data_IF_063577935634
#
_entry.id   IF_063577935634
#
_cell.length_a   1.000
_cell.length_b   1.000
_cell.length_c   1.000
_cell.angle_alpha   90.00
_cell.angle_beta   90.00
_cell.angle_gamma   90.00
#
_symmetry.space_group_name_H-M   'P 1'
#
loop_
_entity.id
_entity.type
_entity.pdbx_description
1 polymer ?
#
# COMPACT_ATOMS: atom_id res chain seq x y z
N UNK A 1 49.95 -12.66 -8.48
CA UNK A 1 49.14 -11.91 -9.42
C UNK A 1 47.86 -12.47 -9.43
N UNK A 2 47.88 -13.64 -9.55
CA UNK A 2 47.09 -15.04 -9.65
C UNK A 2 45.81 -14.81 -8.57
N UNK A 3 46.14 -14.10 -7.41
CA UNK A 3 45.25 -14.59 -6.45
C UNK A 3 43.83 -13.71 -5.60
N UNK A 4 43.75 -12.61 -6.25
CA UNK A 4 42.70 -11.60 -6.76
C UNK A 4 41.99 -11.68 -7.73
N UNK A 5 41.74 -12.35 -8.76
CA UNK A 5 41.02 -12.99 -9.78
C UNK A 5 40.29 -14.34 -9.46
N UNK A 6 40.92 -15.20 -9.02
CA UNK A 6 39.97 -16.02 -8.57
C UNK A 6 38.96 -15.85 -7.19
N UNK A 7 38.79 -15.01 -6.46
CA UNK A 7 37.66 -14.29 -5.84
C UNK A 7 36.67 -14.03 -6.08
N UNK A 8 36.74 -13.42 -7.52
CA UNK A 8 35.49 -13.17 -8.45
C UNK A 8 34.77 -14.30 -8.51
N UNK A 9 35.10 -15.28 -8.39
CA UNK A 9 34.72 -16.77 -9.01
C UNK A 9 33.78 -17.37 -7.97
N UNK A 10 33.92 -16.76 -6.93
CA UNK A 10 33.54 -18.21 -5.21
C UNK A 10 31.73 -17.06 -5.20
N UNK A 11 31.71 -15.67 -5.02
CA UNK A 11 30.07 -15.37 -4.89
C UNK A 11 29.92 -13.92 -5.87
N UNK A 12 29.50 -13.94 -7.13
CA UNK A 12 28.74 -13.37 -7.69
C UNK A 12 27.32 -13.02 -7.08
N UNK A 13 26.85 -14.04 -6.53
CA UNK A 13 25.14 -13.72 -6.19
C UNK A 13 24.70 -13.42 -5.22
N UNK A 14 25.45 -13.47 -3.82
CA UNK A 14 25.12 -12.88 -2.72
C UNK A 14 25.22 -11.39 -2.49
N UNK A 15 25.96 -10.57 -3.24
CA UNK A 15 25.45 -8.62 -3.22
C UNK A 15 24.97 -8.36 -4.30
N UNK A 16 24.56 -8.76 -5.16
CA UNK A 16 22.78 -8.71 -5.87
C UNK A 16 21.72 -9.03 -5.19
N UNK A 17 21.78 -10.47 -4.32
CA UNK A 17 20.90 -10.59 -3.87
C UNK A 17 20.44 -10.20 -2.22
N UNK A 18 21.41 -9.40 -1.49
CA UNK A 18 21.29 -8.97 -0.20
C UNK A 18 20.67 -7.77 -1.05
N UNK A 19 20.58 -6.13 -1.90
CA UNK A 19 20.07 -5.43 -2.68
C UNK A 19 18.92 -5.41 -3.08
N UNK A 20 18.43 -6.87 -3.60
CA UNK A 20 17.06 -7.29 -4.04
C UNK A 20 16.27 -7.38 -3.24
N UNK A 21 16.92 -8.19 -2.23
CA UNK A 21 16.02 -9.11 -0.78
C UNK A 21 15.59 -7.21 0.00
N UNK A 22 16.22 -6.91 0.09
CA UNK A 22 16.48 -5.13 0.39
C UNK A 22 15.02 -4.37 0.00
N UNK A 23 15.21 -4.66 -0.98
CA UNK A 23 14.05 -3.74 -2.22
C UNK A 23 12.65 -4.47 -2.06
N UNK A 24 12.87 -5.74 -2.10
CA UNK A 24 11.78 -6.68 -1.97
C UNK A 24 10.84 -6.12 -0.52
N UNK A 25 11.58 -6.30 0.54
CA UNK A 25 11.52 -6.34 2.15
C UNK A 25 10.43 -4.58 2.12
N UNK A 26 11.62 -3.77 1.14
CA UNK A 26 10.94 -2.40 1.48
C UNK A 26 9.73 -2.20 0.75
N UNK A 27 9.55 -2.70 -0.70
CA UNK A 27 8.10 -2.56 -1.55
C UNK A 27 7.32 -3.40 -0.66
N UNK A 28 7.50 -4.63 -0.22
CA UNK A 28 6.18 -5.22 0.43
C UNK A 28 5.89 -4.46 2.25
N UNK A 29 6.97 -3.43 3.13
CA UNK A 29 6.71 -2.59 3.69
C UNK A 29 5.63 -1.08 3.52
N UNK A 30 6.07 -1.05 1.89
CA UNK A 30 5.14 0.35 1.32
C UNK A 30 3.65 -0.37 1.09
N UNK A 31 3.45 -1.58 0.71
CA UNK A 31 2.16 -2.27 0.13
C UNK A 31 1.36 -2.27 1.54
N UNK A 32 2.34 -2.63 2.75
CA UNK A 32 1.25 -2.45 3.91
C UNK A 32 0.97 -1.45 4.61
N UNK A 33 1.93 -0.76 4.31
CA UNK A 33 1.31 0.73 4.71
C UNK A 33 0.46 1.22 3.74
N UNK A 34 0.48 1.05 2.44
CA UNK A 34 -0.57 1.54 1.23
C UNK A 34 -1.84 1.02 1.91
N UNK A 35 -2.17 -0.36 2.45
CA UNK A 35 -3.12 -0.66 2.50
C UNK A 35 -4.10 -0.47 3.93
N UNK A 36 -3.04 -0.36 4.61
CA UNK A 36 -3.12 0.26 5.64
C UNK A 36 -4.08 1.44 5.87
N UNK A 37 -3.32 2.70 5.19
CA UNK A 37 -3.98 3.57 4.86
C UNK A 37 -5.37 3.57 3.76
N UNK A 38 -5.32 3.24 3.08
CA UNK A 38 -6.98 2.59 2.46
C UNK A 38 -8.00 2.31 3.57
N UNK A 39 -7.10 1.36 4.21
CA UNK A 39 -8.37 1.19 5.52
C UNK A 39 -8.95 2.16 6.56
N UNK A 40 -7.54 3.10 6.97
CA UNK A 40 -7.97 3.95 7.81
C UNK A 40 -8.78 5.11 7.13
N UNK A 41 -8.42 5.61 5.41
CA UNK A 41 -9.36 6.35 4.72
C UNK A 41 -10.88 5.94 4.59
N UNK A 42 -11.29 4.38 4.34
CA UNK A 42 -12.55 4.08 4.50
C UNK A 42 -13.11 4.34 5.72
N UNK A 43 -12.77 3.87 6.34
CA UNK A 43 -12.98 3.63 8.27
C UNK A 43 -13.43 5.24 8.28
N UNK A 44 -13.04 6.42 8.25
CA UNK A 44 -13.19 7.54 8.07
C UNK A 44 -14.27 7.99 7.51
N UNK A 45 -14.19 7.74 6.38
CA UNK A 45 -15.30 7.87 5.21
C UNK A 45 -16.53 7.58 6.08
N UNK A 46 -16.40 6.11 6.43
CA UNK A 46 -17.59 5.13 6.89
C UNK A 46 -18.10 6.04 8.28
N UNK A 47 -17.33 6.75 9.02
CA UNK A 47 -17.78 7.66 10.31
C UNK A 47 -18.36 8.41 10.09
N UNK A 48 -18.00 9.21 8.82
CA UNK A 48 -18.27 10.64 8.41
C UNK A 48 -19.95 10.40 7.70
N UNK A 49 -19.75 9.48 7.01
CA UNK A 49 -21.56 9.06 6.24
C UNK A 49 -22.36 8.65 7.22
N UNK A 50 -21.83 7.80 8.17
CA UNK A 50 -23.02 7.29 9.64
C UNK A 50 -23.43 8.67 10.18
N UNK A 51 -22.17 9.42 10.55
CA UNK A 51 -22.52 11.17 11.34
C UNK A 51 -23.85 11.19 10.80
N UNK A 52 -23.19 11.71 9.20
CA UNK A 52 -24.13 12.42 8.89
C UNK A 52 -25.48 12.25 8.25
N UNK A 53 -25.97 10.56 8.34
CA UNK A 53 -27.06 10.20 7.75
C UNK A 53 -27.88 9.64 9.74
N UNK A 54 -26.82 9.97 10.74
CA UNK A 54 -27.74 9.67 11.53
C UNK A 54 -28.38 11.18 12.31
N UNK A 55 -29.39 11.01 12.81
CA UNK A 55 -29.95 12.08 14.00
C UNK A 55 -29.03 11.96 15.06
N UNK A 56 -28.73 13.93 15.05
CA UNK A 56 -29.10 14.79 14.37
C UNK A 56 -28.53 15.51 13.10
N UNK A 57 -27.39 14.55 12.84
CA UNK A 57 -26.46 15.02 11.40
C UNK A 57 -26.91 15.12 10.38
N UNK A 58 -28.25 14.42 9.88
CA UNK A 58 -28.87 14.40 9.19
C UNK A 58 -29.56 15.98 8.88
N UNK A 59 -29.99 16.37 10.06
CA UNK A 59 -30.82 17.68 9.66
C UNK A 59 -29.48 19.03 9.32
N UNK A 60 -28.20 18.67 9.83
CA UNK A 60 -27.02 19.55 10.16
C UNK A 60 -26.55 19.37 8.68
N UNK A 61 -26.30 17.97 8.03
CA UNK A 61 -25.88 18.06 6.93
C UNK A 61 -26.92 18.81 5.59
N UNK A 62 -27.98 18.51 6.27
CA UNK A 62 -28.95 19.23 4.80
C UNK A 62 -29.20 20.70 4.91
N UNK A 63 -28.93 21.08 6.28
CA UNK A 63 -28.75 22.54 6.52
C UNK A 63 -27.59 22.87 5.72
N UNK A 64 -26.84 22.22 5.90
CA UNK A 64 -24.94 22.89 5.32
C UNK A 64 -24.73 22.46 4.17
N UNK A 65 -25.36 21.64 3.52
CA UNK A 65 -25.05 21.11 2.36
C UNK A 65 -24.22 20.26 2.41
N UNK A 66 -23.64 19.29 3.60
CA UNK A 66 -22.74 18.26 3.59
C UNK A 66 -22.87 17.21 2.52
N UNK A 67 -21.89 16.47 1.75
CA UNK A 67 -22.27 15.51 0.85
C UNK A 67 -21.81 14.41 1.23
N UNK A 68 -22.39 13.39 0.75
CA UNK A 68 -21.48 11.88 1.38
C UNK A 68 -19.92 12.03 0.34
N UNK A 69 -19.25 11.51 1.03
CA UNK A 69 -18.05 11.04 0.81
C UNK A 69 -17.59 9.41 0.11
N UNK A 70 -17.26 9.71 -0.48
CA UNK A 70 -16.92 8.22 -0.98
C UNK A 70 -15.97 7.57 -0.77
N UNK A 71 -15.84 5.62 -0.72
CA UNK A 71 -15.23 5.02 -0.25
C UNK A 71 -13.85 5.13 -1.34
N UNK A 72 -12.37 5.12 -0.42
CA UNK A 72 -11.61 4.38 -1.43
C UNK A 72 -11.36 3.12 -2.04
N UNK A 73 -11.69 2.97 -3.43
CA UNK A 73 -11.90 1.52 -3.83
C UNK A 73 -10.82 1.49 -5.05
N UNK A 74 -9.89 0.56 -5.23
CA UNK A 74 -9.16 0.47 -6.37
C UNK A 74 -9.95 -0.32 -7.25
N UNK A 75 -11.12 -1.12 -7.34
CA UNK A 75 -11.92 -1.74 -8.63
C UNK A 75 -11.49 -3.08 -8.90
N UNK A 76 -11.23 -3.31 -10.13
CA UNK A 76 -10.32 -4.55 -10.90
C UNK A 76 -9.21 -4.23 -10.52
N UNK A 77 -8.44 -3.46 -10.36
CA UNK A 77 -6.90 -3.53 -9.78
C UNK A 77 -6.84 -4.47 -8.20
N UNK A 78 -7.77 -4.34 -7.54
CA UNK A 78 -7.79 -5.18 -6.11
C UNK A 78 -7.04 -6.53 -6.35
N UNK A 79 -7.73 -6.77 -7.70
CA UNK A 79 -6.95 -8.55 -7.92
C UNK A 79 -5.35 -8.17 -8.10
N UNK A 80 -5.06 -7.70 -9.07
CA UNK A 80 -3.27 -6.75 -8.61
C UNK A 80 -2.83 -6.62 -8.08
N UNK A 81 -3.43 -6.09 -6.71
CA UNK A 81 -2.17 -5.14 -6.12
C UNK A 81 -2.46 -6.00 -4.85
N UNK A 82 -3.21 -7.08 -4.64
CA UNK A 82 -3.13 -8.19 -3.72
C UNK A 82 -1.97 -9.15 -3.55
N UNK A 83 -0.91 -8.94 -5.03
CA UNK A 83 -0.05 -9.48 -4.85
C UNK A 83 1.24 -8.62 -4.76
N UNK A 84 1.77 -9.13 -3.88
CA UNK A 84 3.57 -8.40 -4.06
C UNK A 84 4.08 -8.00 -5.14
N UNK A 85 5.14 -6.52 -5.86
CA UNK A 85 4.67 -6.51 -7.46
C UNK A 85 6.27 -7.21 -7.50
N UNK A 86 6.09 -8.36 -8.61
CA UNK A 86 7.44 -9.23 -8.58
C UNK A 86 8.29 -9.17 -9.70
N UNK A 87 9.71 -8.34 -8.65
CA UNK A 87 10.59 -7.32 -9.68
C UNK A 87 10.67 -9.08 -10.77
N UNK A 88 10.80 -8.55 -11.92
CA UNK A 88 11.32 -9.44 -12.95
C UNK A 88 12.89 -8.97 -13.58
N UNK A 89 13.77 -9.43 -14.03
CA UNK A 89 14.36 -9.36 -14.46
C UNK A 89 14.64 -9.98 -15.66
#
# INVERSE_FOLDING_TARGET
>A
LGKLFALAEAYPDLKANTNFIQLQDELSAIEDKLAAARRFYNSAVQDYNTAREQFPGSIIAGMFSFEERDFFDVGEARATLSEPPQVKF
#
